data_IF_238045814795
#
_entry.id   IF_238045814795
#
_cell.length_a   1.000
_cell.length_b   1.000
_cell.length_c   1.000
_cell.angle_alpha   90.00
_cell.angle_beta   90.00
_cell.angle_gamma   90.00
#
_symmetry.space_group_name_H-M   'P 1'
#
loop_
_entity.id
_entity.type
_entity.pdbx_description
1 polymer ?
#
# COMPACT_ATOMS: atom_id res chain seq x y z
N UNK A 1 1.73 -4.57 4.74
CA UNK A 1 0.37 -4.78 5.68
C UNK A 1 0.11 -5.95 4.23
N UNK A 2 0.63 -7.28 4.27
CA UNK A 2 -0.14 -8.13 3.25
C UNK A 2 -1.50 -8.26 3.35
N UNK A 3 -2.39 -8.06 2.51
CA UNK A 3 -2.98 -7.83 2.44
C UNK A 3 -3.66 -9.88 1.91
N UNK A 4 -4.16 -10.16 2.69
CA UNK A 4 -4.14 -12.17 2.37
C UNK A 4 -5.96 -12.56 1.37
N UNK A 5 -5.39 -12.16 0.52
CA UNK A 5 -6.10 -12.30 -0.88
C UNK A 5 -6.68 -14.08 -0.27
N UNK A 6 -8.14 -13.24 0.29
CA UNK A 6 -9.21 -14.40 0.90
C UNK A 6 -9.41 -15.04 0.27
N UNK A 7 -10.01 -16.43 -0.69
CA UNK A 7 -9.78 -17.21 -0.88
C UNK A 7 -11.63 -16.83 -1.74
N UNK A 8 -12.18 -16.77 -1.96
CA UNK A 8 -14.19 -16.73 -2.62
C UNK A 8 -14.83 -17.95 -1.43
N UNK A 9 -13.95 -19.33 -1.29
CA UNK A 9 -14.80 -20.19 -0.49
C UNK A 9 -14.66 -19.77 0.65
N UNK A 10 -13.50 -18.88 1.45
CA UNK A 10 -13.34 -18.98 2.51
C UNK A 10 -14.65 -17.56 2.98
N UNK A 11 -14.81 -16.94 1.79
CA UNK A 11 -15.80 -15.12 1.99
C UNK A 11 -16.94 -15.87 2.23
N UNK A 12 -17.62 -17.17 1.27
CA UNK A 12 -18.68 -17.66 1.22
C UNK A 12 -19.03 -17.97 2.76
N UNK A 13 -17.92 -18.99 3.19
CA UNK A 13 -18.28 -19.39 4.79
C UNK A 13 -17.91 -18.70 6.07
N UNK A 14 -17.34 -17.66 5.81
CA UNK A 14 -17.84 -16.21 6.75
C UNK A 14 -18.80 -15.87 6.44
N UNK A 15 -20.12 -15.89 5.55
CA UNK A 15 -21.40 -15.26 6.05
C UNK A 15 -22.34 -16.26 6.78
N UNK A 16 -21.57 -17.45 7.04
CA UNK A 16 -22.35 -18.48 8.39
C UNK A 16 -22.28 -17.93 9.48
N UNK A 17 -21.21 -16.92 9.58
CA UNK A 17 -20.76 -16.51 10.80
C UNK A 17 -21.99 -15.11 11.52
N UNK A 18 -22.65 -14.71 9.89
CA UNK A 18 -23.10 -13.59 10.53
C UNK A 18 -24.44 -14.00 11.61
N UNK A 19 -24.45 -12.90 12.27
CA UNK A 19 -25.49 -12.94 13.33
C UNK A 19 -26.97 -13.26 12.89
N UNK A 20 -27.37 -12.20 11.66
CA UNK A 20 -28.76 -12.69 10.63
C UNK A 20 -28.75 -14.42 10.33
N UNK A 21 -27.67 -14.76 9.70
CA UNK A 21 -28.09 -16.10 9.47
C UNK A 21 -27.80 -17.14 10.36
N UNK A 22 -27.38 -17.09 11.87
CA UNK A 22 -27.24 -17.84 12.29
C UNK A 22 -28.82 -17.81 13.26
N UNK A 23 -29.53 -16.81 13.41
CA UNK A 23 -30.70 -16.84 13.99
C UNK A 23 -31.52 -17.42 12.61
N UNK A 24 -31.57 -17.55 10.93
CA UNK A 24 -32.52 -18.33 10.36
C UNK A 24 -32.16 -19.79 10.45
N UNK A 25 -30.44 -20.07 10.68
CA UNK A 25 -29.94 -21.43 11.18
C UNK A 25 -30.94 -22.17 12.32
N UNK A 26 -31.17 -20.99 13.45
CA UNK A 26 -31.76 -22.06 14.42
C UNK A 26 -33.34 -22.39 14.08
N UNK A 27 -33.83 -21.02 13.64
CA UNK A 27 -35.08 -21.26 13.13
C UNK A 27 -35.53 -22.46 11.72
N UNK A 28 -34.37 -22.77 10.96
CA UNK A 28 -34.48 -23.79 10.34
C UNK A 28 -34.20 -24.77 11.08
N UNK A 29 -33.97 -25.60 12.16
CA UNK A 29 -33.68 -26.32 13.40
C UNK A 29 -34.33 -26.69 13.64
N UNK A 30 -35.64 -25.58 14.22
CA UNK A 30 -37.12 -25.49 15.06
C UNK A 30 -38.07 -26.25 14.09
N UNK A 31 -37.75 -25.43 13.24
CA UNK A 31 -39.08 -26.05 11.85
C UNK A 31 -38.56 -27.51 11.31
N UNK A 32 -37.72 -27.92 11.03
CA UNK A 32 -37.53 -29.40 10.89
C UNK A 32 -37.46 -30.24 12.37
N UNK A 33 -37.54 -29.66 13.58
CA UNK A 33 -38.16 -30.47 14.36
C UNK A 33 -39.75 -30.49 14.59
N UNK A 34 -40.28 -29.56 14.04
CA UNK A 34 -41.81 -29.62 13.87
C UNK A 34 -42.58 -30.41 12.75
N UNK A 35 -41.46 -30.98 11.86
CA UNK A 35 -41.63 -31.80 10.71
C UNK A 35 -42.12 -30.66 9.68
N UNK A 36 -41.86 -29.77 10.09
CA UNK A 36 -42.80 -28.73 8.60
C UNK A 36 -41.37 -28.24 7.70
N UNK A 37 -41.87 -29.31 6.41
CA UNK A 37 -40.55 -29.57 5.46
C UNK A 37 -40.59 -28.56 4.58
N UNK A 38 -41.91 -27.80 4.43
CA UNK A 38 -41.72 -26.30 3.87
C UNK A 38 -41.40 -25.19 4.24
N UNK A 39 -41.63 -25.18 5.61
CA UNK A 39 -40.82 -24.05 5.64
C UNK A 39 -39.30 -24.19 6.02
N UNK A 40 -38.82 -25.28 6.47
CA UNK A 40 -37.35 -25.82 6.36
C UNK A 40 -36.84 -25.50 5.04
N UNK A 41 -37.34 -25.95 4.18
CA UNK A 41 -37.23 -25.68 2.44
C UNK A 41 -36.81 -24.23 2.10
N UNK A 42 -37.80 -23.37 2.74
CA UNK A 42 -38.14 -21.95 2.65
C UNK A 42 -36.78 -20.93 3.31
N UNK A 43 -36.69 -21.39 4.47
CA UNK A 43 -35.82 -20.95 4.93
C UNK A 43 -33.83 -21.13 4.26
N UNK A 44 -34.13 -22.47 4.08
CA UNK A 44 -32.73 -22.87 3.71
C UNK A 44 -32.33 -22.21 1.71
N UNK A 45 -33.12 -22.16 1.38
CA UNK A 45 -33.49 -21.13 -0.21
C UNK A 45 -32.89 -19.55 0.32
N UNK A 46 -33.19 -18.61 1.75
CA UNK A 46 -33.13 -17.90 1.72
C UNK A 46 -31.61 -17.47 2.28
N UNK A 47 -30.90 -18.62 3.08
CA UNK A 47 -29.94 -18.54 3.86
C UNK A 47 -29.10 -18.71 2.35
N UNK A 48 -29.17 -19.46 1.42
CA UNK A 48 -28.17 -19.69 0.13
C UNK A 48 -28.49 -18.70 -0.49
N UNK A 49 -29.33 -17.72 -0.59
CA UNK A 49 -29.78 -16.69 -1.86
C UNK A 49 -28.54 -15.49 -0.77
N UNK A 50 -28.57 -15.23 0.19
CA UNK A 50 -27.88 -13.99 1.15
C UNK A 50 -27.15 -15.05 1.22
N UNK A 51 -26.43 -15.94 1.40
CA UNK A 51 -24.95 -16.12 1.34
C UNK A 51 -24.08 -15.49 -0.13
N UNK A 52 -25.02 -16.32 -1.37
CA UNK A 52 -24.83 -16.17 -2.52
C UNK A 52 -24.03 -14.16 -2.57
N UNK A 53 -25.34 -13.55 -2.32
CA UNK A 53 -25.45 -12.30 -2.32
C UNK A 53 -24.84 -11.11 -1.67
N UNK A 54 -24.53 -11.78 -0.65
CA UNK A 54 -23.30 -11.22 0.38
C UNK A 54 -21.88 -11.29 -0.14
N UNK A 55 -21.66 -12.46 -0.55
CA UNK A 55 -19.86 -12.97 -1.48
C UNK A 55 -19.98 -11.91 -2.67
N UNK A 56 -21.02 -11.49 -3.13
CA UNK A 56 -20.67 -11.20 -4.76
C UNK A 56 -20.45 -9.78 -3.85
N UNK A 57 -21.21 -9.18 -2.99
CA UNK A 57 -21.25 -7.41 -2.69
C UNK A 57 -19.80 -7.30 -1.91
N UNK A 58 -19.14 -8.40 -1.40
CA UNK A 58 -18.15 -8.12 -0.46
C UNK A 58 -17.11 -8.73 -1.45
N UNK A 59 -16.95 -9.39 -2.68
CA UNK A 59 -15.76 -9.76 -3.77
C UNK A 59 -16.17 -8.19 -4.39
N UNK A 60 -17.00 -7.54 -4.80
CA UNK A 60 -17.24 -6.11 -5.47
C UNK A 60 -16.66 -5.04 -5.00
N UNK A 61 -16.84 -4.93 -3.45
CA UNK A 61 -16.29 -4.47 -2.73
C UNK A 61 -15.12 -4.19 -2.44
N UNK A 62 -14.25 -5.30 -2.41
CA UNK A 62 -13.02 -5.23 -2.24
C UNK A 62 -12.17 -4.92 -3.46
N UNK A 63 -12.69 -5.55 -4.76
CA UNK A 63 -12.54 -5.03 -5.71
C UNK A 63 -12.18 -3.37 -6.31
N UNK A 64 -13.47 -3.15 -5.94
CA UNK A 64 -13.43 -1.32 -5.80
C UNK A 64 -12.07 -0.50 -4.60
N UNK A 65 -12.27 -1.37 -3.96
CA UNK A 65 -11.24 -0.55 -3.05
C UNK A 65 -9.78 -1.26 -3.40
N UNK A 66 -9.39 -2.21 -3.91
CA UNK A 66 -8.14 -2.66 -4.76
C UNK A 66 -7.69 -1.77 -5.56
N UNK A 67 -8.94 -1.57 -6.40
CA UNK A 67 -8.99 -0.06 -7.56
C UNK A 67 -8.22 0.80 -7.47
N UNK A 68 -9.01 1.64 -6.27
CA UNK A 68 -8.86 2.93 -5.62
C UNK A 68 -7.13 2.79 -4.74
N UNK A 69 -7.12 1.66 -4.36
CA UNK A 69 -5.75 1.73 -3.81
C UNK A 69 -4.37 1.74 -4.91
N UNK A 70 -4.97 1.07 -5.83
CA UNK A 70 -3.99 1.60 -7.42
C UNK A 70 -3.72 3.17 -7.90
N UNK A 71 -4.69 3.08 -7.77
CA UNK A 71 -4.72 4.68 -8.20
C UNK A 71 -4.29 5.90 -7.10
N UNK A 72 -4.12 5.47 -5.81
CA UNK A 72 -3.44 6.21 -5.09
C UNK A 72 -2.19 5.49 -4.89
N UNK A 73 -1.36 4.56 -5.31
CA UNK A 73 0.08 3.75 -5.61
C UNK A 73 0.72 4.70 -5.50
N UNK A 74 2.13 5.57 -5.03
CA UNK A 74 2.83 6.10 -5.39
C UNK A 74 3.71 5.63 -6.77
N UNK A 75 3.71 7.05 -7.49
CA UNK A 75 4.71 6.49 -8.58
C UNK A 75 6.11 7.06 -8.55
N UNK A 76 7.05 6.61 -9.48
CA UNK A 76 8.46 6.94 -9.23
C UNK A 76 8.75 7.53 -10.86
N UNK A 77 9.84 8.66 -11.40
CA UNK A 77 9.93 8.53 -12.70
C UNK A 77 11.55 7.90 -12.87
N UNK A 78 12.08 6.97 -13.10
CA UNK A 78 12.74 6.42 -13.29
C UNK A 78 13.75 6.63 -14.78
N UNK A 79 14.93 6.54 -14.75
CA UNK A 79 15.61 6.61 -16.18
C UNK A 79 16.27 5.72 -16.62
N UNK A 80 15.86 4.60 -17.56
CA UNK A 80 15.90 3.36 -17.72
C UNK A 80 16.24 2.92 -19.35
N UNK A 81 17.00 2.60 -20.18
CA UNK A 81 17.59 2.84 -21.24
C UNK A 81 17.70 4.52 -21.84
N UNK A 82 17.93 4.89 -20.83
CA UNK A 82 17.93 6.71 -21.09
C UNK A 82 16.97 7.09 -21.66
N UNK A 83 15.78 6.08 -21.27
CA UNK A 83 14.33 7.08 -21.46
C UNK A 83 13.62 7.27 -20.00
N UNK A 84 12.78 8.58 -20.09
CA UNK A 84 11.93 8.89 -18.41
C UNK A 84 11.02 7.94 -18.39
N UNK A 85 10.39 6.80 -17.62
CA UNK A 85 9.79 5.87 -17.71
C UNK A 85 9.02 6.14 -16.39
N UNK A 86 7.80 6.05 -16.52
CA UNK A 86 6.58 6.07 -14.82
C UNK A 86 6.52 5.00 -14.35
N UNK A 87 6.99 4.61 -13.32
CA UNK A 87 6.86 3.13 -12.59
C UNK A 87 6.08 3.54 -11.69
N UNK A 88 5.93 2.17 -11.11
CA UNK A 88 4.81 1.77 -9.61
C UNK A 88 6.30 2.04 -8.97
N UNK A 89 6.15 2.60 -7.38
CA UNK A 89 7.23 2.45 -6.05
C UNK A 89 7.40 0.87 -6.04
N UNK A 90 6.58 0.39 -5.63
CA UNK A 90 6.93 -1.21 -6.03
C UNK A 90 7.36 -1.86 -7.32
N UNK A 91 7.65 -1.46 -8.61
CA UNK A 91 9.41 -1.76 -9.07
C UNK A 91 10.06 -1.47 -9.09
N UNK A 92 10.44 -0.46 -8.31
CA UNK A 92 11.80 0.82 -8.22
C UNK A 92 12.72 -0.64 -7.48
N UNK A 93 13.71 -0.73 -8.18
CA UNK A 93 15.08 -1.71 -8.05
C UNK A 93 16.28 -1.18 -7.51
N UNK A 94 17.03 -1.53 -6.79
CA UNK A 94 18.46 -1.44 -6.54
C UNK A 94 19.23 -1.20 -7.56
N UNK A 95 19.61 0.36 -7.72
CA UNK A 95 20.70 0.62 -8.48
C UNK A 95 19.84 1.64 -10.12
N UNK A 96 18.69 1.65 -9.86
CA UNK A 96 17.72 2.59 -10.64
C UNK A 96 18.13 4.17 -10.59
N UNK A 97 18.03 4.81 -11.49
CA UNK A 97 17.95 6.50 -11.68
C UNK A 97 16.60 6.85 -11.27
N UNK A 98 16.12 7.43 -10.25
CA UNK A 98 15.63 8.43 -10.32
C UNK A 98 15.47 9.82 -10.46
N UNK A 99 14.21 10.27 -11.02
CA UNK A 99 14.12 11.88 -11.56
C UNK A 99 13.42 12.46 -10.43
N UNK A 100 14.00 13.46 -9.93
CA UNK A 100 12.85 13.80 -8.63
C UNK A 100 12.80 15.25 -8.83
N UNK A 101 11.91 15.69 -8.90
CA UNK A 101 11.28 17.24 -8.90
C UNK A 101 10.31 17.66 -7.95
N UNK A 102 10.15 18.89 -7.63
CA UNK A 102 9.06 19.56 -6.44
C UNK A 102 7.99 18.91 -6.75
N UNK A 103 7.82 18.75 -5.36
CA UNK A 103 5.82 17.91 -5.71
C UNK A 103 6.29 16.39 -5.61
N UNK A 104 7.42 15.98 -6.22
CA UNK A 104 7.63 14.29 -5.51
C UNK A 104 7.55 13.67 -4.30
N UNK A 105 7.03 12.59 -4.55
CA UNK A 105 7.30 12.01 -2.74
C UNK A 105 8.03 10.71 -3.37
N UNK A 106 9.13 10.87 -2.38
CA UNK A 106 10.55 9.82 -2.29
C UNK A 106 9.93 8.24 -2.16
N UNK A 107 10.27 7.46 -2.84
CA UNK A 107 9.63 5.70 -2.73
C UNK A 107 10.52 5.05 -2.22
N UNK A 108 12.04 5.45 -2.42
CA UNK A 108 13.02 4.76 -1.80
C UNK A 108 14.13 5.36 -1.42
N UNK A 109 15.28 4.92 -0.55
CA UNK A 109 16.43 5.32 0.13
C UNK A 109 17.43 5.54 -1.29
N UNK A 110 18.02 6.49 -1.59
CA UNK A 110 19.24 6.75 -2.82
C UNK A 110 20.07 8.11 -2.56
N UNK A 111 21.22 7.77 -3.47
CA UNK A 111 21.91 8.70 -2.92
C UNK A 111 22.12 9.66 -4.11
N UNK A 112 21.94 11.42 -4.11
CA UNK A 112 21.86 12.04 -5.29
C UNK A 112 23.12 12.08 -6.17
N UNK A 113 22.57 11.65 -7.58
CA UNK A 113 23.96 12.05 -8.88
C UNK A 113 23.41 13.27 -9.15
N UNK A 114 22.45 14.11 -9.51
CA UNK A 114 22.44 15.56 -9.78
C UNK A 114 21.86 16.21 -9.10
N UNK A 115 22.11 17.32 -8.40
CA UNK A 115 21.33 17.88 -7.74
C UNK A 115 21.39 19.67 -7.74
N UNK A 116 19.59 20.02 -8.29
CA UNK A 116 19.60 21.28 -8.38
C UNK A 116 18.86 22.17 -7.72
N UNK A 117 19.50 22.11 -6.75
CA UNK A 117 18.65 23.40 -5.71
C UNK A 117 17.62 22.79 -4.97
N UNK A 118 17.90 21.05 -4.63
CA UNK A 118 17.21 20.50 -3.91
C UNK A 118 16.73 20.88 -2.52
N UNK A 119 15.45 20.94 -1.94
CA UNK A 119 15.30 20.62 -0.42
C UNK A 119 14.47 19.60 -0.25
N UNK A 120 14.43 18.90 0.75
CA UNK A 120 13.69 17.48 1.13
C UNK A 120 12.72 17.79 2.40
N UNK A 121 11.38 17.76 2.62
CA UNK A 121 11.64 17.38 3.94
C UNK A 121 11.30 15.82 4.62
N UNK A 122 11.95 15.77 5.57
CA UNK A 122 12.24 14.46 5.89
C UNK A 122 11.28 14.26 7.68
N UNK A 123 10.26 14.87 7.88
CA UNK A 123 9.51 14.97 8.92
C UNK A 123 9.30 13.89 9.14
N UNK A 124 9.10 12.97 8.13
CA UNK A 124 8.13 11.76 8.45
C UNK A 124 9.31 10.83 9.47
N UNK A 125 10.90 11.30 8.72
CA UNK A 125 11.97 9.84 9.46
C UNK A 125 12.05 10.94 10.69
N UNK A 126 12.39 11.87 10.82
CA UNK A 126 13.54 12.78 11.71
C UNK A 126 12.78 13.64 12.93
N UNK A 127 11.08 13.35 12.66
CA UNK A 127 10.04 14.24 12.97
C UNK A 127 10.52 15.89 13.19
N UNK A 128 11.37 16.38 12.28
CA UNK A 128 11.29 17.99 11.97
C UNK A 128 10.42 17.79 11.14
N UNK A 129 9.99 18.96 11.07
CA UNK A 129 9.22 19.72 9.85
C UNK A 129 9.93 21.21 9.04
N UNK A 130 11.68 20.91 8.98
CA UNK A 130 12.09 21.87 8.71
C UNK A 130 12.57 21.02 6.99
N UNK A 131 12.58 21.97 6.28
CA UNK A 131 12.63 21.86 4.94
C UNK A 131 14.60 21.75 4.63
N UNK A 132 14.95 20.51 4.15
CA UNK A 132 16.72 20.38 4.63
C UNK A 132 17.20 20.55 2.80
N UNK A 133 18.39 21.05 2.82
CA UNK A 133 19.50 21.85 1.74
C UNK A 133 19.80 20.31 1.03
N UNK A 134 19.87 19.97 0.29
CA UNK A 134 20.29 19.01 -0.03
C UNK A 134 21.51 19.23 -1.42
N UNK A 135 22.62 18.46 -1.22
CA UNK A 135 23.86 18.69 -2.06
C UNK A 135 24.28 16.79 -2.79
N UNK A 136 25.25 16.94 -3.39
CA UNK A 136 26.01 15.80 -3.59
C UNK A 136 27.98 15.88 -3.02
N UNK A 137 28.05 16.27 -2.27
CA UNK A 137 28.84 16.84 -0.69
C UNK A 137 29.60 14.97 -0.76
N UNK A 138 30.51 14.67 -0.99
CA UNK A 138 31.21 13.35 0.39
C UNK A 138 31.24 13.83 1.52
N UNK A 139 30.35 13.02 2.40
CA UNK A 139 30.34 13.19 3.59
C UNK A 139 31.44 11.93 4.05
N UNK A 140 32.54 12.89 5.17
CA UNK A 140 33.13 12.28 5.84
C UNK A 140 32.40 11.46 7.28
N UNK A 141 33.42 10.09 7.83
CA UNK A 141 32.52 9.50 8.57
C UNK A 141 31.20 9.23 8.73
N UNK A 142 31.10 8.67 9.53
CA UNK A 142 29.74 8.15 9.78
C UNK A 142 28.54 9.36 10.62
N UNK A 143 27.81 9.66 10.20
CA UNK A 143 26.65 11.12 10.25
C UNK A 143 25.65 10.45 10.67
N UNK A 144 24.70 11.12 11.25
CA UNK A 144 23.14 10.65 11.93
C UNK A 144 22.34 11.18 10.31
N UNK A 145 21.23 10.21 10.25
CA UNK A 145 20.62 10.45 9.04
C UNK A 145 20.31 12.02 8.24
N UNK A 146 19.25 12.76 9.09
CA UNK A 146 19.22 13.95 9.02
C UNK A 146 20.86 15.00 8.43
N UNK A 147 21.46 14.62 8.92
CA UNK A 147 23.02 15.49 8.39
C UNK A 147 23.35 14.60 6.97
N UNK A 148 22.91 13.95 6.67
CA UNK A 148 23.13 12.79 5.15
C UNK A 148 22.77 14.28 4.43
N UNK A 149 23.52 15.06 3.75
CA UNK A 149 22.73 15.83 2.96
C UNK A 149 23.21 15.54 1.51
N UNK A 150 24.13 14.53 0.85
CA UNK A 150 23.75 13.53 -0.27
C UNK A 150 22.92 12.42 -0.24
N UNK A 151 22.06 12.16 1.00
CA UNK A 151 21.17 10.98 0.39
C UNK A 151 19.50 11.73 0.53
N UNK A 152 18.47 11.17 0.11
CA UNK A 152 17.13 11.25 0.35
C UNK A 152 16.36 10.11 0.86
N UNK A 153 15.45 10.18 2.07
CA UNK A 153 14.99 8.67 2.11
C UNK A 153 13.00 8.68 1.71
N UNK A 154 13.08 7.54 1.76
CA UNK A 154 12.07 6.90 1.34
C UNK A 154 10.81 7.53 2.33
N UNK A 155 9.71 7.97 2.10
CA UNK A 155 8.61 8.81 2.79
C UNK A 155 8.55 10.58 2.57
N UNK A 156 9.74 11.00 2.23
CA UNK A 156 9.82 12.40 2.00
C UNK A 156 9.51 12.48 0.97
N UNK A 157 9.34 14.04 0.68
CA UNK A 157 8.68 14.78 -0.12
C UNK A 157 9.60 15.90 -0.39
N UNK A 158 10.18 16.00 -1.75
CA UNK A 158 10.72 17.24 -2.29
C UNK A 158 9.94 18.59 -2.39
N UNK A 159 10.22 19.08 -1.68
CA UNK A 159 9.41 20.58 -1.42
C UNK A 159 9.98 22.20 -2.92
N UNK A 160 11.24 21.57 -3.18
CA UNK A 160 12.17 22.32 -4.17
C UNK A 160 12.86 21.58 -4.63
N UNK A 161 13.70 22.24 -6.03
CA UNK A 161 14.53 21.93 -6.97
C UNK A 161 13.91 20.49 -7.47
N UNK A 162 15.05 19.81 -8.29
CA UNK A 162 15.31 18.94 -8.93
C UNK A 162 16.67 18.36 -9.10
N UNK A 163 16.48 16.62 -9.01
CA UNK A 163 17.76 16.22 -8.89
C UNK A 163 17.47 15.02 -9.57
N UNK A 164 18.54 14.17 -9.97
CA UNK A 164 18.49 12.48 -9.48
C UNK A 164 18.79 11.95 -8.53
N UNK A 165 18.42 10.57 -8.33
CA UNK A 165 18.58 9.95 -7.34
C UNK A 165 19.51 8.78 -8.01
N UNK A 166 20.10 7.66 -7.48
CA UNK A 166 20.68 6.64 -7.69
C UNK A 166 20.03 5.85 -6.41
N UNK A 167 19.44 4.70 -6.35
CA UNK A 167 18.17 4.12 -5.74
C UNK A 167 19.69 3.02 -5.15
N UNK A 168 19.58 3.51 -3.62
CA UNK A 168 20.42 2.35 -2.69
C UNK A 168 19.66 1.46 -2.16
N UNK A 169 18.40 1.72 -1.42
CA UNK A 169 17.53 0.46 -0.54
C UNK A 169 16.22 0.83 -0.89
N UNK A 170 15.71 -0.10 -0.91
CA UNK A 170 13.92 -0.13 -1.13
C UNK A 170 13.39 -1.08 -0.09
N UNK A 171 11.89 -0.95 -0.34
CA UNK A 171 11.34 -1.50 0.52
C UNK A 171 11.20 -1.36 1.65
N UNK A 172 11.47 -2.66 2.46
CA UNK A 172 11.75 -3.40 4.32
C UNK A 172 12.96 -2.46 4.18
N UNK A 173 13.99 -2.51 3.51
CA UNK A 173 15.40 -2.39 3.92
C UNK A 173 15.95 -0.72 3.95
N UNK A 174 14.46 0.20 3.39
CA UNK A 174 14.82 1.86 3.20
C UNK A 174 14.86 1.97 5.09
N UNK A 175 15.62 2.79 5.33
CA UNK A 175 15.29 3.52 7.06
C UNK A 175 14.22 3.70 7.52
N UNK A 176 12.93 4.49 6.62
CA UNK A 176 11.37 3.88 6.99
C UNK A 176 11.18 2.23 7.15
N UNK A 177 11.61 1.78 6.50
CA UNK A 177 10.87 0.27 6.23
C UNK A 177 11.61 -0.64 7.69
N UNK A 178 12.83 -0.26 8.00
CA UNK A 178 13.28 -0.52 9.25
C UNK A 178 13.06 -0.09 10.72
N UNK A 179 12.05 0.81 10.50
CA UNK A 179 11.64 1.48 11.62
C UNK A 179 9.88 1.00 11.68
N UNK A 180 9.34 0.39 10.83
CA UNK A 180 7.71 -0.17 10.57
C UNK A 180 7.76 -1.51 10.63
#
# INVERSE_FOLDING_TARGET
MCIRDRSIPVIFLEQYKDFLVLILIIAAIVSAFMKDVESCAVILVVITMNAILGTVQTVKAEKSLTNLKKLSAPTAKALRNGEKVIIPSEEIAVGDILLIEAGDQICADGRLIECASVQVNESALTGESVNIDKDMSDIEGEKPLAERANMVYSGSFVTYGRGKMLVTEVGMDTEVGKIA
#
